data_IF_588104826678
#
_entry.id   IF_588104826678
#
_cell.length_a   1.000
_cell.length_b   1.000
_cell.length_c   1.000
_cell.angle_alpha   90.00
_cell.angle_beta   90.00
_cell.angle_gamma   90.00
#
_symmetry.space_group_name_H-M   'P 1'
#
loop_
_entity.id
_entity.type
_entity.pdbx_description
1 polymer ?
#
# COMPACT_ATOMS: atom_id res chain seq x y z
N UNK A 1 -12.33 43.52 -16.93
CA UNK A 1 -12.52 42.21 -16.69
C UNK A 1 -14.01 42.11 -15.49
N UNK A 2 -15.22 41.74 -16.11
CA UNK A 2 -16.61 41.73 -15.72
C UNK A 2 -16.81 40.39 -14.42
N UNK A 3 -17.30 41.07 -13.53
CA UNK A 3 -17.96 39.99 -11.99
C UNK A 3 -18.21 38.71 -12.81
N UNK A 4 -19.17 38.72 -13.97
CA UNK A 4 -19.83 37.30 -14.47
C UNK A 4 -18.60 36.56 -15.53
N UNK A 5 -17.45 36.95 -15.62
CA UNK A 5 -16.43 36.20 -16.12
C UNK A 5 -15.59 35.48 -15.37
N UNK A 6 -15.58 36.39 -13.99
CA UNK A 6 -14.30 35.98 -13.15
C UNK A 6 -15.59 34.32 -12.33
N UNK A 7 -16.57 34.46 -12.44
CA UNK A 7 -17.68 33.38 -11.55
C UNK A 7 -17.87 32.52 -12.95
N UNK A 8 -17.70 32.39 -13.96
CA UNK A 8 -17.60 31.45 -14.62
C UNK A 8 -16.49 30.77 -15.29
N UNK A 9 -15.39 31.42 -14.87
CA UNK A 9 -13.87 30.34 -14.59
C UNK A 9 -13.74 29.81 -13.81
N UNK A 10 -14.19 30.40 -12.71
CA UNK A 10 -14.05 29.66 -11.38
C UNK A 10 -15.61 28.23 -11.11
N UNK A 11 -16.58 29.00 -11.74
CA UNK A 11 -17.32 27.53 -11.91
C UNK A 11 -16.53 26.41 -12.52
N UNK A 12 -16.21 26.63 -14.05
CA UNK A 12 -15.51 25.45 -14.91
C UNK A 12 -14.40 24.88 -14.16
N UNK A 13 -13.13 25.68 -13.42
CA UNK A 13 -12.14 24.76 -12.49
C UNK A 13 -12.95 24.05 -11.64
N UNK A 14 -13.77 24.16 -11.21
CA UNK A 14 -14.38 23.16 -9.41
C UNK A 14 -15.20 22.30 -10.53
N UNK A 15 -15.75 22.15 -11.57
CA UNK A 15 -16.14 20.85 -12.44
C UNK A 15 -15.42 20.30 -13.02
N UNK A 16 -13.38 20.86 -13.38
CA UNK A 16 -12.49 20.29 -13.59
C UNK A 16 -11.88 19.58 -12.57
N UNK A 17 -12.22 19.90 -11.26
CA UNK A 17 -11.32 19.25 -10.02
C UNK A 17 -11.94 17.93 -9.88
N UNK A 18 -13.61 18.32 -9.49
CA UNK A 18 -14.59 17.39 -9.59
C UNK A 18 -14.82 15.67 -10.47
N UNK A 19 -14.29 16.20 -12.04
CA UNK A 19 -13.78 15.33 -12.52
C UNK A 19 -12.22 14.15 -12.35
N UNK A 20 -11.18 15.29 -12.02
CA UNK A 20 -9.95 14.30 -11.54
C UNK A 20 -10.33 13.63 -10.15
N UNK A 21 -11.30 13.76 -9.72
CA UNK A 21 -11.49 13.20 -8.23
C UNK A 21 -11.87 11.79 -8.39
N UNK A 22 -12.97 11.45 -9.37
CA UNK A 22 -13.14 10.38 -9.40
C UNK A 22 -12.53 9.34 -10.43
N UNK A 23 -11.16 8.76 -9.99
CA UNK A 23 -10.17 7.84 -10.20
C UNK A 23 -10.69 6.71 -9.52
N UNK A 24 -11.89 6.08 -9.72
CA UNK A 24 -12.58 4.44 -9.06
C UNK A 24 -11.33 3.84 -9.50
N UNK A 25 -10.83 3.70 -8.38
CA UNK A 25 -10.19 2.10 -8.30
C UNK A 25 -10.95 1.07 -8.66
N UNK A 26 -10.61 1.05 -9.99
CA UNK A 26 -11.48 -0.46 -9.91
C UNK A 26 -11.09 -1.99 -9.64
N UNK A 27 -11.83 -2.63 -8.57
CA UNK A 27 -11.84 -3.90 -8.08
C UNK A 27 -11.27 -4.39 -9.03
N UNK A 28 -10.46 -5.53 -8.88
CA UNK A 28 -9.88 -6.46 -9.62
C UNK A 28 -9.71 -7.74 -9.28
N UNK A 29 -10.00 -8.76 -10.17
CA UNK A 29 -9.99 -10.16 -9.49
C UNK A 29 -9.35 -10.90 -9.78
N UNK A 30 -8.39 -11.21 -9.03
CA UNK A 30 -6.48 -11.49 -8.77
C UNK A 30 -6.40 -12.73 -7.59
N UNK A 31 -6.10 -13.81 -8.48
CA UNK A 31 -6.21 -15.05 -7.50
C UNK A 31 -4.61 -16.03 -7.60
N UNK A 32 -4.56 -16.52 -6.74
CA UNK A 32 -2.77 -18.16 -6.57
C UNK A 32 -1.74 -16.56 -7.25
N UNK A 33 -0.99 -17.39 -8.10
CA UNK A 33 0.13 -16.46 -8.73
C UNK A 33 0.11 -15.01 -9.34
N UNK A 34 -0.64 -14.99 -9.88
CA UNK A 34 -1.15 -13.30 -10.16
C UNK A 34 -1.14 -12.32 -9.03
N UNK A 35 -2.64 -13.01 -7.66
CA UNK A 35 -2.36 -12.22 -6.82
C UNK A 35 -0.70 -11.79 -5.82
N UNK A 36 -0.07 -13.14 -5.99
CA UNK A 36 1.28 -13.19 -5.28
C UNK A 36 1.66 -12.08 -6.23
N UNK A 37 2.13 -11.91 -7.05
CA UNK A 37 2.97 -11.11 -7.93
C UNK A 37 2.75 -9.77 -7.74
N UNK A 38 1.75 -9.44 -7.66
CA UNK A 38 0.74 -8.31 -7.42
C UNK A 38 1.95 -7.65 -5.80
N UNK A 39 1.00 -8.51 -4.91
CA UNK A 39 1.59 -8.21 -3.62
C UNK A 39 3.39 -8.53 -3.40
N UNK A 40 3.87 -8.92 -3.91
CA UNK A 40 5.40 -8.69 -4.31
C UNK A 40 5.53 -7.31 -4.20
N UNK A 41 5.17 -6.83 -5.68
CA UNK A 41 5.16 -5.81 -6.44
C UNK A 41 4.80 -4.44 -4.60
N UNK A 42 3.52 -4.52 -4.76
CA UNK A 42 3.33 -3.39 -3.84
C UNK A 42 3.33 -3.47 -2.51
N UNK A 43 3.96 -4.62 -1.57
CA UNK A 43 4.69 -4.81 -0.44
C UNK A 43 6.01 -4.82 -0.42
N UNK A 44 6.93 -4.62 -1.31
CA UNK A 44 8.46 -4.40 -1.27
C UNK A 44 8.60 -2.75 -1.11
N UNK A 45 9.25 -2.48 -0.17
CA UNK A 45 10.11 -1.42 0.43
C UNK A 45 11.41 -0.88 -0.24
N UNK A 46 11.97 0.59 -1.01
CA UNK A 46 12.25 0.57 -1.09
C UNK A 46 13.72 0.13 -2.34
N UNK A 47 14.49 -0.31 -1.92
CA UNK A 47 15.52 -1.21 -2.39
C UNK A 47 15.80 -2.22 -1.94
N UNK A 48 14.59 -2.53 -0.89
CA UNK A 48 14.86 -4.20 -0.36
C UNK A 48 14.24 -5.50 -1.24
N UNK A 49 14.72 -6.70 -1.25
CA UNK A 49 14.69 -7.65 -2.81
C UNK A 49 13.34 -8.16 -2.04
N UNK A 50 12.45 -7.95 -1.00
CA UNK A 50 11.47 -9.19 -0.65
C UNK A 50 11.00 -8.09 0.32
N UNK A 51 9.00 -8.85 -0.13
CA UNK A 51 7.98 -7.75 0.32
C UNK A 51 7.85 -7.70 1.86
N UNK A 52 7.27 -6.97 2.67
CA UNK A 52 7.40 -6.87 3.90
C UNK A 52 5.66 -6.84 4.84
N UNK A 53 5.12 -7.80 5.22
CA UNK A 53 3.95 -7.85 5.62
C UNK A 53 3.54 -7.38 6.75
N UNK A 54 1.67 -6.93 7.21
CA UNK A 54 1.78 -6.59 8.56
C UNK A 54 1.61 -8.03 9.19
N UNK A 55 0.98 -8.95 8.57
CA UNK A 55 1.63 -10.70 9.37
C UNK A 55 2.44 -11.65 8.90
N UNK A 56 2.81 -12.28 10.20
CA UNK A 56 3.91 -13.24 9.55
C UNK A 56 3.62 -14.00 8.17
N UNK A 57 4.06 -13.46 7.43
CA UNK A 57 4.17 -14.45 6.03
C UNK A 57 5.07 -15.62 6.65
N UNK A 58 4.31 -16.73 5.95
CA UNK A 58 4.93 -18.04 6.36
C UNK A 58 6.62 -17.80 5.28
N UNK A 59 7.65 -17.86 6.27
CA UNK A 59 8.78 -17.91 5.08
C UNK A 59 8.89 -18.38 4.38
N UNK A 60 8.97 -18.05 3.28
CA UNK A 60 8.66 -19.15 1.82
C UNK A 60 10.63 -19.25 1.24
N UNK A 61 10.54 -20.48 1.90
CA UNK A 61 11.19 -21.52 1.28
C UNK A 61 10.62 -22.92 0.64
N UNK A 62 8.73 -22.71 0.40
CA UNK A 62 7.71 -23.80 0.09
C UNK A 62 6.75 -23.04 -0.25
N UNK A 63 6.62 -22.30 -1.40
CA UNK A 63 5.92 -22.28 -2.42
C UNK A 63 5.25 -23.24 -2.99
N UNK A 64 5.27 -24.32 -2.17
CA UNK A 64 4.73 -25.45 -3.11
C UNK A 64 3.39 -25.69 -2.77
N UNK A 65 2.01 -25.98 -2.94
CA UNK A 65 0.84 -26.22 -3.10
C UNK A 65 0.78 -26.55 -1.54
N UNK A 66 -0.19 -26.74 -1.31
CA UNK A 66 -1.40 -26.68 -0.17
C UNK A 66 -1.28 -26.24 1.27
N UNK A 67 -1.46 -25.66 1.31
CA UNK A 67 -1.30 -24.59 3.05
C UNK A 67 -1.66 -23.48 3.15
N UNK A 68 -2.95 -22.80 2.69
CA UNK A 68 -3.52 -21.64 2.75
C UNK A 68 -4.02 -21.44 4.24
N UNK A 69 -3.56 -20.86 5.11
CA UNK A 69 -3.82 -20.45 6.42
C UNK A 69 -3.14 -19.09 6.57
N UNK A 70 -2.41 -18.32 6.06
CA UNK A 70 -2.02 -17.22 6.22
C UNK A 70 -2.54 -15.96 5.34
N UNK A 71 -2.86 -16.58 4.24
CA UNK A 71 -2.85 -15.97 2.77
C UNK A 71 -4.87 -15.68 2.53
N UNK A 72 -5.67 -16.49 3.52
CA UNK A 72 -7.51 -16.29 3.27
C UNK A 72 -8.09 -15.40 3.32
N UNK A 73 -7.84 -14.16 4.23
CA UNK A 73 -8.40 -12.75 4.31
C UNK A 73 -8.17 -12.55 2.85
N UNK A 74 -6.99 -11.66 2.76
CA UNK A 74 -6.90 -11.14 1.30
C UNK A 74 -6.66 -11.85 -0.30
N UNK A 75 -6.84 -12.88 -0.32
CA UNK A 75 -6.64 -14.08 -0.79
C UNK A 75 -8.24 -14.52 -1.52
N UNK A 76 -8.97 -14.70 -0.38
CA UNK A 76 -10.27 -15.30 -0.64
C UNK A 76 -11.22 -13.46 -1.23
N UNK A 77 -11.34 -12.74 -0.60
CA UNK A 77 -11.54 -11.11 -1.05
C UNK A 77 -10.81 -10.39 -2.40
N UNK A 78 -9.48 -10.69 -2.68
CA UNK A 78 -9.34 -10.74 -4.16
C UNK A 78 -9.77 -11.29 -5.08
N UNK A 79 -9.82 -12.82 -4.75
CA UNK A 79 -10.41 -13.87 -6.06
C UNK A 79 -12.29 -14.02 -6.07
N UNK A 80 -12.59 -13.60 -5.29
CA UNK A 80 -14.17 -13.99 -4.75
C UNK A 80 -14.91 -12.20 -5.31
N UNK A 81 -14.76 -11.39 -4.32
CA UNK A 81 -15.44 -10.03 -4.41
C UNK A 81 -14.34 -9.27 -5.46
N UNK A 82 -13.11 -9.44 -5.60
CA UNK A 82 -11.87 -8.21 -6.49
C UNK A 82 -11.88 -7.49 -5.72
N UNK A 83 -10.34 -6.86 -5.73
CA UNK A 83 -9.77 -6.01 -4.57
C UNK A 83 -9.04 -4.98 -5.51
N UNK A 84 -8.60 -4.22 -4.89
CA UNK A 84 -7.87 -2.83 -5.14
C UNK A 84 -6.66 -2.97 -5.03
N UNK A 85 -5.73 -2.00 -5.20
CA UNK A 85 -4.43 -1.65 -4.66
C UNK A 85 -4.32 -1.29 -3.61
N UNK A 86 -5.31 -0.01 -2.73
CA UNK A 86 -5.03 -0.24 -1.07
C UNK A 86 -5.57 -1.04 -0.20
N UNK A 87 -6.94 -1.75 -0.75
CA UNK A 87 -6.77 -3.45 0.02
C UNK A 87 -5.66 -4.31 -0.16
N UNK A 88 -4.87 -4.53 -1.56
CA UNK A 88 -3.35 -4.91 -1.64
C UNK A 88 -2.40 -4.25 -0.40
N UNK A 89 -2.38 -2.83 -0.13
CA UNK A 89 -1.31 -2.12 0.68
C UNK A 89 -1.70 -2.58 2.12
N UNK A 90 -2.92 -2.58 2.25
CA UNK A 90 -3.33 -2.90 3.84
C UNK A 90 -2.79 -4.03 3.86
N UNK A 91 -2.12 -5.03 3.41
CA UNK A 91 -1.70 -5.96 3.56
C UNK A 91 -0.14 -6.04 4.27
N UNK A 92 0.22 -4.88 3.50
CA UNK A 92 1.89 -4.45 3.52
C UNK A 92 2.17 -3.90 5.19
N UNK A 93 3.42 -4.16 5.39
CA UNK A 93 3.84 -3.13 6.45
C UNK A 93 4.98 -2.29 6.47
N UNK A 94 4.95 -0.95 6.36
CA UNK A 94 5.94 -0.02 6.78
C UNK A 94 6.51 0.91 7.81
N UNK A 95 5.82 0.41 8.78
CA UNK A 95 6.01 0.82 9.68
C UNK A 95 7.21 0.65 10.20
N UNK A 96 7.94 1.21 11.42
CA UNK A 96 9.65 1.08 11.54
C UNK A 96 9.63 -0.26 12.32
N UNK A 97 8.60 -0.22 13.51
CA UNK A 97 8.74 -2.16 13.64
C UNK A 97 8.44 -3.10 12.49
N UNK A 98 8.24 -2.93 11.68
CA UNK A 98 7.88 -3.99 10.56
C UNK A 98 9.77 -4.15 9.47
N UNK A 99 9.51 -2.95 9.01
CA UNK A 99 10.54 -2.71 8.43
C UNK A 99 12.29 -3.19 9.22
N UNK A 100 12.46 -3.12 10.41
CA UNK A 100 12.85 -3.82 11.27
C UNK A 100 13.04 -5.13 11.39
N UNK A 101 12.06 -5.62 11.92
CA UNK A 101 11.55 -7.12 11.73
C UNK A 101 12.23 -7.66 10.40
N UNK A 102 11.10 -7.03 8.84
CA UNK A 102 11.34 -7.98 7.78
C UNK A 102 12.73 -7.62 6.96
N UNK A 103 13.68 -6.42 7.76
CA UNK A 103 15.16 -6.17 7.38
C UNK A 103 16.07 -5.68 7.94
N UNK A 104 16.52 -6.36 9.32
CA UNK A 104 16.82 -6.06 10.18
C UNK A 104 18.44 -5.38 9.87
N UNK A 105 19.01 -5.26 8.97
CA UNK A 105 20.51 -4.89 8.74
C UNK A 105 20.30 -3.96 7.74
N UNK A 106 19.28 -3.29 6.95
CA UNK A 106 18.82 -2.32 6.22
C UNK A 106 19.03 -0.94 7.06
N UNK A 107 19.72 -0.73 8.09
CA UNK A 107 19.96 0.05 8.83
C UNK A 107 18.50 1.23 9.18
N UNK A 108 17.03 0.50 8.66
CA UNK A 108 15.62 1.33 9.08
C UNK A 108 15.56 1.62 10.66
N UNK A 109 15.61 2.89 11.07
CA UNK A 109 15.56 3.03 11.94
C UNK A 109 16.83 3.63 13.10
N UNK A 110 18.19 3.39 12.51
CA UNK A 110 19.12 3.73 13.10
C UNK A 110 19.33 5.19 13.95
N UNK A 111 18.75 6.32 12.72
CA UNK A 111 18.63 7.49 13.13
C UNK A 111 17.82 8.21 14.20
N UNK A 112 17.19 7.23 15.14
CA UNK A 112 15.82 8.07 16.37
C UNK A 112 16.97 7.83 17.51
N UNK A 113 18.00 7.32 17.66
CA UNK A 113 18.35 7.94 18.92
C UNK A 113 19.40 8.47 19.54
N UNK A 114 19.20 9.86 18.38
CA UNK A 114 19.57 11.02 19.10
C UNK A 114 19.07 12.13 18.50
N UNK A 115 18.27 12.46 19.29
CA UNK A 115 17.25 13.99 18.99
C UNK A 115 16.00 14.11 19.93
N UNK A 116 16.63 13.62 21.16
CA UNK A 116 15.51 13.82 22.72
C UNK A 116 16.13 15.61 22.85
N UNK A 117 15.96 16.13 22.04
CA UNK A 117 15.86 17.82 22.54
C UNK A 117 15.24 18.63 21.66
N UNK A 118 13.91 18.71 20.70
CA UNK A 118 13.05 19.94 20.77
C UNK A 118 11.79 20.15 21.51
N UNK A 119 12.02 20.44 22.39
CA UNK A 119 11.47 21.25 23.35
C UNK A 119 10.32 22.55 22.45
N UNK A 120 9.72 22.03 22.09
CA UNK A 120 8.39 23.22 21.40
C UNK A 120 8.07 23.91 23.01
N UNK A 121 8.82 25.25 23.04
CA UNK A 121 7.56 26.89 23.44
C UNK A 121 7.60 27.41 22.10
#
# INVERSE_FOLDING_TARGET
MSIASLTKLLLQLIVIILICSTKSSAKRKLCGAALQSHLIRVCTFAYERTPCFSSKFPRSNSVRSSGARAFTGIANKCCEEGCTILDMRATCCFRLSCLRRCYPNSGYGRRFRAEDDVKIV
#
